data_IF_185412201353
#
_entry.id   IF_185412201353
#
_cell.length_a   1.000
_cell.length_b   1.000
_cell.length_c   1.000
_cell.angle_alpha   90.00
_cell.angle_beta   90.00
_cell.angle_gamma   90.00
#
_symmetry.space_group_name_H-M   'P 1'
#
loop_
_entity.id
_entity.type
_entity.pdbx_description
1 polymer ?
#
# COMPACT_ATOMS: atom_id res chain seq x y z
N UNK A 1 4.68 17.26 42.11
CA UNK A 1 5.18 17.49 40.92
C UNK A 1 4.47 16.49 39.11
N UNK A 2 3.57 16.74 38.88
CA UNK A 2 2.93 16.03 38.02
C UNK A 2 3.31 15.91 36.80
N UNK A 3 4.44 15.10 36.05
CA UNK A 3 5.05 15.37 34.74
C UNK A 3 3.76 14.79 33.99
N UNK A 4 3.53 16.25 33.26
CA UNK A 4 2.11 15.32 31.96
C UNK A 4 2.89 14.72 31.11
N UNK A 5 2.09 13.44 31.15
CA UNK A 5 2.41 12.68 29.94
C UNK A 5 1.84 13.43 28.50
N UNK A 6 3.26 14.15 27.74
CA UNK A 6 3.34 13.94 26.29
C UNK A 6 2.45 13.33 25.34
N UNK A 7 0.67 13.33 25.26
CA UNK A 7 0.63 12.13 24.31
C UNK A 7 0.78 12.43 22.77
N UNK A 8 1.15 11.45 22.48
CA UNK A 8 2.59 10.83 21.79
C UNK A 8 0.90 10.12 20.50
N UNK A 9 0.51 11.39 19.95
CA UNK A 9 -0.53 10.58 19.15
C UNK A 9 0.77 9.82 17.88
N UNK A 10 1.12 8.50 18.44
CA UNK A 10 1.59 7.76 17.39
C UNK A 10 0.82 8.00 15.79
N UNK A 11 1.52 8.46 14.61
CA UNK A 11 1.22 9.01 13.78
C UNK A 11 2.25 8.30 12.61
N UNK A 12 2.19 7.79 11.25
CA UNK A 12 2.75 7.12 10.49
C UNK A 12 3.29 8.65 9.70
N UNK A 13 4.45 8.24 9.40
CA UNK A 13 5.36 9.33 9.06
C UNK A 13 5.09 9.58 7.57
N UNK A 14 5.05 10.84 6.64
CA UNK A 14 4.82 11.01 5.88
C UNK A 14 6.23 11.07 4.56
N UNK A 15 6.16 10.92 3.79
CA UNK A 15 7.69 11.41 2.51
C UNK A 15 6.46 12.69 1.57
N UNK A 16 7.50 13.37 1.16
CA UNK A 16 6.81 13.90 -0.11
C UNK A 16 7.52 13.37 -1.15
N UNK A 17 6.88 13.18 -2.38
CA UNK A 17 6.70 12.70 -3.86
C UNK A 17 7.69 14.15 -4.50
N UNK A 18 8.29 13.67 -5.30
CA UNK A 18 8.58 14.84 -6.49
C UNK A 18 7.41 15.72 -7.09
N UNK A 19 6.34 15.02 -6.73
CA UNK A 19 4.99 15.81 -7.38
C UNK A 19 4.52 16.89 -6.49
N UNK A 20 5.49 16.88 -5.20
CA UNK A 20 4.80 17.66 -4.29
C UNK A 20 3.76 16.94 -2.90
N UNK A 21 3.37 15.61 -3.60
CA UNK A 21 1.88 14.97 -2.95
C UNK A 21 2.88 14.04 -1.25
N UNK A 22 2.10 14.71 -0.61
CA UNK A 22 2.47 13.69 0.54
C UNK A 22 1.77 12.00 0.97
N UNK A 23 3.01 11.02 1.36
CA UNK A 23 2.41 9.92 0.80
C UNK A 23 2.73 8.77 2.49
N UNK A 24 1.82 8.21 3.24
CA UNK A 24 2.49 7.75 4.36
C UNK A 24 2.99 6.87 4.11
N UNK A 25 4.21 6.67 4.88
CA UNK A 25 5.32 5.45 4.50
C UNK A 25 5.10 3.80 4.61
N UNK A 26 4.03 4.20 5.76
CA UNK A 26 3.21 2.83 5.71
C UNK A 26 1.73 2.86 5.13
N UNK A 27 1.44 1.24 4.33
CA UNK A 27 0.18 1.35 3.85
C UNK A 27 0.33 -0.48 3.90
N UNK A 28 -1.52 -0.85 3.97
CA UNK A 28 -2.13 -2.00 3.74
C UNK A 28 -1.94 -2.51 2.48
N UNK A 29 -1.08 -3.75 1.90
CA UNK A 29 -1.09 -4.10 0.98
C UNK A 29 -2.16 -5.13 1.17
N UNK A 30 -3.56 -4.94 0.06
CA UNK A 30 -4.19 -6.34 -0.04
C UNK A 30 -4.51 -7.45 -0.68
N UNK A 31 -3.07 -7.39 -1.44
CA UNK A 31 -3.02 -8.75 -2.43
C UNK A 31 -3.65 -10.31 -1.62
N UNK A 32 -4.03 -10.35 -2.44
CA UNK A 32 -4.23 -12.18 -1.97
C UNK A 32 -5.69 -12.38 -1.26
N UNK A 33 -6.25 -11.04 -0.60
CA UNK A 33 -7.48 -11.32 -0.19
C UNK A 33 -8.68 -12.04 -0.84
N UNK A 34 -9.46 -12.23 -0.46
CA UNK A 34 -10.55 -13.11 -1.55
C UNK A 34 -11.72 -12.17 -1.53
N UNK A 35 -12.27 -12.12 -2.81
CA UNK A 35 -13.19 -11.40 -3.22
C UNK A 35 -14.08 -11.51 -1.87
N UNK A 36 -14.92 -10.11 -2.03
CA UNK A 36 -16.42 -9.96 -1.00
C UNK A 36 -16.06 -9.83 0.44
N UNK A 37 -16.44 -10.61 1.61
CA UNK A 37 -15.98 -10.18 2.66
C UNK A 37 -14.70 -9.80 3.08
N UNK A 38 -13.27 -10.99 2.53
CA UNK A 38 -12.24 -10.78 3.24
C UNK A 38 -11.69 -9.66 3.11
N UNK A 39 -11.24 -9.49 1.80
CA UNK A 39 -11.02 -8.02 1.13
C UNK A 39 -11.75 -6.71 1.63
N UNK A 40 -12.88 -6.34 2.03
CA UNK A 40 -13.46 -5.71 2.94
C UNK A 40 -13.16 -5.15 4.19
N UNK A 41 -13.21 -6.74 4.91
CA UNK A 41 -13.31 -6.71 6.08
C UNK A 41 -11.21 -6.30 6.68
N UNK A 42 -10.44 -6.51 5.64
CA UNK A 42 -9.16 -6.46 5.76
C UNK A 42 -9.08 -4.56 5.68
N UNK A 43 -9.51 -4.21 4.69
CA UNK A 43 -9.30 -2.68 4.53
C UNK A 43 -9.83 -1.93 5.75
N UNK A 44 -11.26 -2.39 6.16
CA UNK A 44 -11.80 -1.89 7.03
C UNK A 44 -11.48 -1.94 8.16
N UNK A 45 -10.32 -2.96 8.50
CA UNK A 45 -9.63 -3.22 10.31
C UNK A 45 -8.55 -2.25 10.03
N UNK A 46 -8.00 -2.25 9.01
CA UNK A 46 -6.92 -1.22 8.98
C UNK A 46 -6.91 0.05 9.03
N UNK A 47 -8.06 0.74 8.37
CA UNK A 47 -8.39 2.09 8.48
C UNK A 47 -8.84 2.52 10.15
N UNK A 48 -9.60 1.80 10.94
CA UNK A 48 -9.94 1.58 12.34
C UNK A 48 -8.67 1.67 13.02
N UNK A 49 -7.79 0.88 12.22
CA UNK A 49 -6.36 0.70 13.09
C UNK A 49 -5.53 2.09 12.98
N UNK A 50 -6.05 2.80 12.06
CA UNK A 50 -4.93 4.03 11.92
C UNK A 50 -4.15 4.14 10.37
N UNK A 51 -4.54 3.53 10.12
CA UNK A 51 -4.01 3.23 8.32
C UNK A 51 -4.37 4.47 7.31
N UNK A 52 -3.44 5.21 6.67
CA UNK A 52 -4.24 6.20 5.70
C UNK A 52 -3.19 5.75 3.98
N UNK A 53 -3.05 4.53 4.13
CA UNK A 53 -2.42 4.28 2.79
C UNK A 53 -3.29 3.00 2.04
N UNK A 54 -4.15 2.82 1.62
CA UNK A 54 -4.31 1.39 1.32
C UNK A 54 -4.22 1.17 -0.61
N UNK A 55 -3.22 0.14 -0.57
CA UNK A 55 -2.76 -0.45 -1.70
C UNK A 55 -3.29 -1.32 -2.71
N UNK A 56 -3.95 -1.71 -3.63
CA UNK A 56 -4.68 -2.61 -4.53
C UNK A 56 -3.97 -2.73 -6.09
N UNK A 57 -4.68 -3.42 -6.57
CA UNK A 57 -4.10 -3.75 -7.92
C UNK A 57 -5.68 -3.75 -9.16
N UNK A 58 -5.70 -3.66 -10.13
CA UNK A 58 -6.44 -4.16 -11.43
C UNK A 58 -6.57 -6.12 -11.18
N UNK A 59 -5.63 -6.11 -11.37
CA UNK A 59 -5.25 -8.41 -11.18
C UNK A 59 -5.71 -8.72 -9.77
N UNK A 60 -5.92 -7.98 -8.91
CA UNK A 60 -6.51 -8.54 -7.52
C UNK A 60 -7.68 -8.55 -8.02
N UNK A 61 -8.98 -8.14 -8.66
CA UNK A 61 -10.24 -8.42 -8.77
C UNK A 61 -10.90 -7.66 -7.48
N UNK A 62 -10.28 -7.11 -6.45
CA UNK A 62 -10.58 -6.72 -5.85
C UNK A 62 -11.33 -5.03 -5.17
N UNK A 63 -11.36 -4.47 -6.07
CA UNK A 63 -10.86 -2.72 -6.31
C UNK A 63 -12.52 -2.39 -5.71
N UNK A 64 -14.01 -3.31 -6.13
CA UNK A 64 -14.83 -2.99 -5.67
C UNK A 64 -14.88 -2.86 -4.26
N UNK A 65 -15.04 -3.73 -3.51
CA UNK A 65 -14.52 -4.21 -2.04
C UNK A 65 -13.57 -3.21 -1.26
N UNK A 66 -12.36 -2.97 -1.87
CA UNK A 66 -11.73 -1.96 -0.95
C UNK A 66 -12.11 -0.42 -1.12
N UNK A 67 -13.25 0.10 -2.23
CA UNK A 67 -14.04 1.27 -2.81
C UNK A 67 -15.09 1.45 -1.45
N UNK A 68 -15.71 -0.23 -1.27
CA UNK A 68 -16.31 -0.03 -0.69
C UNK A 68 -16.38 0.23 1.20
N UNK A 69 -15.35 -1.04 1.27
CA UNK A 69 -14.99 -0.30 2.71
C UNK A 69 -14.29 1.20 2.85
N UNK A 70 -13.68 1.35 1.87
CA UNK A 70 -13.23 3.10 1.93
C UNK A 70 -14.50 4.17 2.34
N UNK A 71 -15.45 3.98 1.20
CA UNK A 71 -16.92 4.70 1.77
C UNK A 71 -17.38 4.42 3.28
N UNK A 72 -17.39 3.32 3.90
CA UNK A 72 -18.08 2.56 4.71
C UNK A 72 -17.52 3.13 5.83
N UNK A 73 -16.13 3.00 5.81
CA UNK A 73 -15.29 3.38 7.17
C UNK A 73 -15.37 4.85 8.19
N UNK A 74 -16.23 6.02 7.62
CA UNK A 74 -16.74 7.07 7.87
C UNK A 74 -15.34 7.81 8.21
N UNK A 75 -14.30 7.87 7.41
CA UNK A 75 -12.70 8.36 7.32
C UNK A 75 -13.20 9.69 6.01
N UNK A 76 -13.02 10.62 5.88
CA UNK A 76 -12.99 11.54 4.89
C UNK A 76 -12.04 11.09 3.68
N UNK A 77 -12.35 11.15 2.71
CA UNK A 77 -12.02 10.33 1.05
C UNK A 77 -10.93 11.09 1.08
N UNK A 78 -10.33 12.07 1.33
CA UNK A 78 -9.18 12.72 1.44
C UNK A 78 -7.83 12.54 2.14
N UNK A 79 -8.21 12.19 3.32
CA UNK A 79 -7.36 11.83 4.62
C UNK A 79 -6.74 10.58 4.31
N UNK A 80 -7.21 9.65 3.22
CA UNK A 80 -6.91 8.37 2.94
C UNK A 80 -6.03 8.21 1.60
N UNK A 81 -5.14 7.80 1.27
CA UNK A 81 -4.08 7.66 0.12
C UNK A 81 -4.39 6.18 -0.51
N UNK A 82 -4.95 6.26 -2.02
CA UNK A 82 -5.17 4.98 -2.40
C UNK A 82 -4.21 4.77 -3.79
N UNK A 83 -3.77 3.69 -3.55
CA UNK A 83 -2.61 3.34 -4.79
C UNK A 83 -3.29 1.99 -5.04
N UNK A 84 -3.76 2.16 -6.32
CA UNK A 84 -3.76 0.95 -7.85
C UNK A 84 -2.69 0.81 -8.39
N UNK A 85 -2.98 -0.18 -9.44
CA UNK A 85 -2.25 -0.38 -10.47
C UNK A 85 -2.55 -1.24 -11.54
N UNK A 86 -2.08 -0.64 -12.48
CA UNK A 86 -2.40 -0.98 -14.32
C UNK A 86 -1.50 -2.40 -14.96
N UNK A 87 -2.19 -3.64 -14.51
CA UNK A 87 -1.62 -4.44 -15.21
C UNK A 87 -0.44 -5.09 -16.77
N UNK A 88 0.22 -5.64 -16.83
CA UNK A 88 0.53 -5.57 -18.03
C UNK A 88 -0.15 -5.48 -19.83
N UNK A 89 -0.93 -6.77 -19.10
CA UNK A 89 -2.36 -7.05 -20.48
C UNK A 89 -2.55 -5.48 -20.66
N UNK A 90 -3.33 -4.88 -19.60
CA UNK A 90 -3.50 -3.15 -20.16
C UNK A 90 -2.61 -2.21 -20.57
N UNK A 91 -1.25 -2.32 -21.09
CA UNK A 91 -0.39 -1.56 -21.41
C UNK A 91 -0.91 -1.15 -22.58
N UNK A 92 -0.30 0.16 -22.72
CA UNK A 92 -0.68 1.06 -24.28
C UNK A 92 -1.43 2.16 -24.11
N UNK A 93 -1.11 3.49 -24.72
CA UNK A 93 -2.15 4.39 -24.18
C UNK A 93 -3.68 4.21 -23.82
N UNK A 94 -4.58 4.02 -25.24
CA UNK A 94 -5.53 3.40 -25.58
C UNK A 94 -6.13 2.52 -24.48
N UNK A 95 -5.79 2.07 -23.80
CA UNK A 95 -6.03 0.62 -23.10
C UNK A 95 -5.74 0.81 -21.75
N UNK A 96 -5.09 1.65 -21.55
CA UNK A 96 -4.35 2.53 -19.95
C UNK A 96 -5.91 3.35 -19.63
N UNK A 97 -5.94 4.46 -20.72
CA UNK A 97 -7.19 5.20 -20.23
C UNK A 97 -8.03 4.81 -19.92
N UNK A 98 -8.55 3.49 -20.57
CA UNK A 98 -9.75 2.74 -20.08
C UNK A 98 -9.83 1.85 -19.20
N UNK A 99 -9.03 1.37 -19.10
CA UNK A 99 -8.85 0.46 -17.52
C UNK A 99 -8.64 1.38 -16.15
N UNK A 100 -7.96 2.63 -16.61
CA UNK A 100 -8.22 3.72 -15.57
C UNK A 100 -8.94 4.23 -14.75
N UNK A 101 -10.31 4.60 -16.50
CA UNK A 101 -11.28 4.60 -15.75
C UNK A 101 -12.08 3.59 -15.11
N UNK A 102 -12.04 2.34 -16.09
CA UNK A 102 -12.60 1.18 -14.94
C UNK A 102 -11.86 0.86 -13.44
N UNK A 103 -11.38 1.30 -12.98
CA UNK A 103 -10.36 1.07 -12.12
C UNK A 103 -11.34 2.01 -10.76
N UNK A 104 -11.56 3.61 -11.19
CA UNK A 104 -12.01 4.13 -10.68
C UNK A 104 -13.27 4.47 -10.29
N UNK A 105 -14.17 3.50 -11.05
CA UNK A 105 -15.44 3.33 -11.34
C UNK A 105 -15.65 2.15 -10.25
N UNK A 106 -14.72 1.14 -10.55
CA UNK A 106 -14.81 -0.04 -9.55
C UNK A 106 -14.54 0.66 -8.14
N UNK A 107 -13.50 1.49 -7.67
CA UNK A 107 -13.19 1.29 -6.63
C UNK A 107 -14.11 2.66 -6.30
N UNK A 108 -14.91 3.67 -6.92
CA UNK A 108 -16.07 4.10 -6.59
C UNK A 108 -16.10 5.77 -5.53
N UNK A 109 -14.24 5.77 -5.96
CA UNK A 109 -13.79 6.90 -5.10
C UNK A 109 -13.69 8.56 -5.57
N UNK A 110 -14.14 8.63 -6.94
CA UNK A 110 -14.09 10.18 -7.42
C UNK A 110 -12.68 10.43 -8.37
N UNK A 111 -11.49 9.73 -7.44
CA UNK A 111 -9.88 9.55 -8.00
C UNK A 111 -9.09 8.40 -7.61
N UNK A 112 -7.67 8.37 -7.98
CA UNK A 112 -7.17 7.73 -7.35
C UNK A 112 -5.70 8.67 -7.04
N UNK A 113 -4.76 8.65 -5.92
CA UNK A 113 -4.06 9.12 -5.47
C UNK A 113 -2.85 8.95 -6.20
N UNK A 114 -2.68 7.49 -6.47
CA UNK A 114 -1.22 7.18 -7.19
C UNK A 114 -2.09 6.04 -7.73
N UNK A 115 -1.21 6.31 -9.44
CA UNK A 115 -1.38 4.70 -9.92
C UNK A 115 -0.17 4.83 -10.50
N UNK A 116 0.03 3.14 -10.73
CA UNK A 116 1.50 2.31 -10.95
C UNK A 116 1.47 1.57 -12.36
N UNK A 117 2.15 1.61 -13.08
CA UNK A 117 2.77 0.28 -14.00
C UNK A 117 3.06 -0.78 -12.96
N UNK A 118 2.29 -2.05 -13.34
CA UNK A 118 2.59 -3.54 -12.74
C UNK A 118 3.11 -4.75 -14.00
N UNK A 119 4.20 -5.06 -13.54
CA UNK A 119 4.83 -6.19 -14.30
C UNK A 119 4.62 -7.68 -13.58
N UNK A 120 4.90 -8.49 -13.97
CA UNK A 120 5.18 -9.62 -13.45
C UNK A 120 6.18 -9.74 -12.84
N UNK A 121 7.12 -10.58 -11.37
CA UNK A 121 7.60 -10.92 -10.94
C UNK A 121 9.02 -11.60 -11.66
N UNK A 122 8.59 -12.36 -12.58
CA UNK A 122 9.29 -13.26 -13.72
C UNK A 122 10.49 -12.54 -14.67
N UNK A 123 10.29 -11.21 -14.24
CA UNK A 123 11.56 -10.21 -14.98
C UNK A 123 12.68 -10.95 -14.96
N UNK A 124 13.50 -11.01 -16.39
CA UNK A 124 14.93 -11.88 -16.31
C UNK A 124 15.80 -11.22 -15.88
N UNK A 125 15.77 -9.81 -15.93
CA UNK A 125 16.82 -8.92 -15.32
C UNK A 125 16.80 -9.13 -13.61
N UNK A 126 15.50 -9.03 -13.06
CA UNK A 126 15.47 -9.37 -11.59
C UNK A 126 15.47 -10.94 -11.68
N UNK A 127 15.07 -11.61 -12.61
CA UNK A 127 15.41 -13.07 -12.01
C UNK A 127 17.09 -13.46 -11.87
N UNK A 128 17.80 -12.80 -12.48
CA UNK A 128 19.43 -12.72 -13.15
C UNK A 128 19.67 -12.01 -11.63
N UNK A 129 19.93 -11.17 -11.21
CA UNK A 129 20.48 -10.44 -10.22
C UNK A 129 19.75 -11.21 -9.28
N UNK A 130 18.85 -11.57 -8.68
CA UNK A 130 18.37 -12.88 -7.91
C UNK A 130 19.15 -14.15 -7.66
N UNK A 131 19.76 -14.35 -8.75
CA UNK A 131 20.23 -15.96 -8.97
C UNK A 131 21.66 -15.17 -8.24
N UNK A 132 22.18 -13.90 -8.40
CA UNK A 132 23.71 -14.25 -8.52
C UNK A 132 23.64 -13.63 -7.08
N UNK A 133 22.74 -13.08 -6.44
CA UNK A 133 22.98 -12.71 -5.07
C UNK A 133 22.71 -13.95 -3.91
N UNK A 134 22.26 -15.17 -4.48
CA UNK A 134 21.72 -16.16 -4.14
C UNK A 134 20.21 -16.66 -3.06
N UNK A 135 19.67 -15.38 -3.65
CA UNK A 135 18.22 -15.01 -2.60
C UNK A 135 17.23 -15.04 -3.82
N UNK A 136 15.69 -14.31 -3.50
CA UNK A 136 14.69 -14.62 -4.34
C UNK A 136 14.50 -13.03 -4.68
N UNK A 137 14.05 -12.91 -6.22
CA UNK A 137 13.53 -12.21 -6.66
C UNK A 137 12.41 -11.35 -5.74
N UNK A 138 12.05 -11.64 -5.39
CA UNK A 138 11.25 -11.04 -3.56
C UNK A 138 12.22 -10.15 -2.45
N UNK A 139 13.03 -11.14 -2.59
CA UNK A 139 14.33 -10.73 -0.92
C UNK A 139 15.08 -9.57 -2.19
N UNK A 140 15.36 -9.63 -3.23
CA UNK A 140 16.05 -8.86 -3.94
C UNK A 140 15.57 -7.28 -3.72
N UNK A 141 14.03 -7.50 -4.10
CA UNK A 141 13.45 -5.87 -4.47
C UNK A 141 12.96 -5.68 -2.76
N UNK A 142 12.57 -6.71 -1.56
CA UNK A 142 12.84 -5.62 -0.19
C UNK A 142 14.18 -5.08 -0.13
N UNK A 143 15.40 -5.67 0.11
CA UNK A 143 16.67 -5.30 0.27
C UNK A 143 16.79 -4.00 -0.07
N UNK A 144 16.51 -3.87 -1.98
CA UNK A 144 16.39 -2.57 -2.67
C UNK A 144 15.52 -1.51 -1.92
N UNK A 145 14.44 -2.35 -1.78
CA UNK A 145 13.36 -1.04 -1.50
C UNK A 145 13.70 -0.56 0.10
N UNK A 146 14.39 -1.08 1.00
CA UNK A 146 14.78 -0.59 2.10
C UNK A 146 16.20 0.18 2.04
N UNK A 147 17.16 -0.18 1.33
CA UNK A 147 18.24 0.38 0.92
C UNK A 147 17.94 1.64 0.49
N UNK A 148 17.32 2.38 -0.62
CA UNK A 148 16.82 3.59 -0.50
C UNK A 148 15.61 4.34 -0.39
N UNK A 149 15.31 3.91 0.75
CA UNK A 149 14.15 4.83 2.03
C UNK A 149 12.66 4.22 0.06
N UNK A 150 12.34 3.51 0.36
CA UNK A 150 11.35 3.13 -0.33
C UNK A 150 10.20 2.89 0.56
N UNK A 151 8.63 3.43 0.26
CA UNK A 151 7.61 3.52 0.66
C UNK A 151 7.51 2.10 1.09
N UNK A 152 7.08 1.63 2.39
CA UNK A 152 6.63 -0.13 2.46
C UNK A 152 5.23 -0.44 2.78
N UNK A 153 4.64 -1.42 2.07
CA UNK A 153 3.32 -1.67 1.67
C UNK A 153 2.98 -3.56 2.19
N UNK A 154 3.32 -3.92 3.72
CA UNK A 154 3.11 -4.33 4.04
C UNK A 154 1.38 -5.55 3.87
N UNK A 155 1.39 -6.37 3.41
CA UNK A 155 0.03 -7.60 3.19
C UNK A 155 -0.40 -8.20 5.06
N UNK A 156 -1.57 -8.20 5.45
CA UNK A 156 -2.71 -8.77 6.28
C UNK A 156 -4.07 -8.66 5.74
N UNK A 157 -4.19 -9.15 6.34
CA UNK A 157 -5.84 -10.10 6.56
C UNK A 157 -6.19 -9.94 7.87
N UNK A 158 -5.22 -10.16 8.92
CA UNK A 158 -5.06 -10.37 10.20
C UNK A 158 -5.42 -8.64 10.99
N UNK A 159 -6.11 -8.48 11.74
CA UNK A 159 -6.06 -7.18 12.73
C UNK A 159 -4.49 -7.48 13.31
N UNK A 160 -4.91 -8.60 14.34
CA UNK A 160 -3.74 -8.63 15.21
C UNK A 160 -2.33 -8.47 14.57
N UNK A 161 -1.77 -9.01 13.04
CA UNK A 161 -0.47 -8.58 12.21
C UNK A 161 -0.74 -7.28 12.25
N UNK A 162 -1.76 -6.73 11.55
CA UNK A 162 -1.94 -5.28 10.76
C UNK A 162 -1.74 -4.49 12.47
N UNK A 163 -2.13 -4.27 13.40
CA UNK A 163 -1.42 -3.59 14.24
C UNK A 163 -0.14 -3.59 14.95
N UNK A 164 0.73 -4.86 14.84
CA UNK A 164 1.92 -5.46 15.14
C UNK A 164 2.63 -4.50 13.74
N UNK A 165 2.37 -4.07 12.26
CA UNK A 165 2.78 -3.73 11.17
C UNK A 165 2.99 -2.17 11.40
N UNK A 166 1.73 -1.47 11.97
CA UNK A 166 1.31 -0.11 11.51
C UNK A 166 2.35 0.38 13.09
N UNK A 167 2.43 -0.53 14.11
CA UNK A 167 3.73 -0.13 15.34
C UNK A 167 4.64 -0.01 14.87
N UNK A 168 5.31 -1.19 13.58
CA UNK A 168 6.47 -1.19 13.56
C UNK A 168 7.16 -0.15 12.97
N UNK A 169 6.59 0.52 11.94
CA UNK A 169 6.28 1.96 10.49
C UNK A 169 6.40 2.93 11.65
N UNK A 170 5.30 3.38 13.08
CA UNK A 170 5.71 4.15 13.90
C UNK A 170 6.97 4.34 14.60
N UNK A 171 7.76 3.08 14.68
CA UNK A 171 9.40 3.28 15.49
C UNK A 171 9.91 3.20 14.62
N UNK A 172 10.41 4.72 14.11
CA UNK A 172 11.82 4.81 13.49
C UNK A 172 12.48 5.10 14.48
N UNK A 173 13.68 3.93 14.36
CA UNK A 173 14.47 3.84 15.67
C UNK A 173 15.80 4.03 14.82
N UNK A 174 17.00 4.99 15.62
CA UNK A 174 18.59 5.18 14.82
C UNK A 174 18.70 4.02 15.62
N UNK A 175 18.30 3.01 15.58
CA UNK A 175 19.21 1.72 15.60
C UNK A 175 19.61 1.00 14.68
N UNK A 176 19.20 1.04 13.72
CA UNK A 176 19.40 0.88 12.13
C UNK A 176 20.05 1.77 11.58
N UNK A 177 20.68 2.91 11.68
CA UNK A 177 21.76 3.55 11.56
C UNK A 177 23.10 3.38 11.71
N UNK A 178 23.67 2.15 11.46
CA UNK A 178 25.06 2.16 12.05
C UNK A 178 25.95 1.34 11.39
#
# INVERSE_FOLDING_TARGET
MTERRQSHKEYVPTKTLPSGVTIPMVGLGVHLSEPGAESYNAVLSALKLGYRHIDTAQYYEIEADVGRAIRDCGIPREAIFVTTKLFIDKWGYEKALVATKESNEKLGLGYIDLYLLACKMDDPTLVAIANDVGATAAQVLVAFSLTNDFITLPKSTNPGRQKKQLRGGERQTDAFAS
#
